data_IF_116439927079
#
_entry.id   IF_116439927079
#
_cell.length_a   1.000
_cell.length_b   1.000
_cell.length_c   1.000
_cell.angle_alpha   90.00
_cell.angle_beta   90.00
_cell.angle_gamma   90.00
#
_symmetry.space_group_name_H-M   'P 1'
#
loop_
_entity.id
_entity.type
_entity.pdbx_description
1 polymer ?
#
# COMPACT_ATOMS: atom_id res chain seq x y z
N UNK A 1 -1.64 37.16 40.94
CA UNK A 1 -1.62 37.35 39.56
C UNK A 1 -1.46 35.51 39.01
N UNK A 2 -1.98 35.09 38.72
CA UNK A 2 -1.66 33.56 37.80
C UNK A 2 -0.82 33.88 36.55
N UNK A 3 0.03 32.68 36.49
CA UNK A 3 0.98 33.15 35.25
C UNK A 3 -0.14 32.59 34.03
N UNK A 4 -0.27 32.71 32.62
CA UNK A 4 -1.29 32.35 31.61
C UNK A 4 -0.20 30.53 31.45
N UNK A 5 -0.97 29.63 31.27
CA UNK A 5 -0.52 28.46 31.24
C UNK A 5 -0.27 28.74 29.63
N UNK A 6 0.74 28.62 29.07
CA UNK A 6 1.34 28.65 27.60
C UNK A 6 0.68 27.03 27.53
N UNK A 7 -0.07 27.13 26.82
CA UNK A 7 -0.92 25.79 25.33
C UNK A 7 0.59 25.25 24.91
N UNK A 8 1.43 24.34 24.76
CA UNK A 8 2.06 24.18 23.99
C UNK A 8 1.41 23.98 23.00
N UNK A 9 2.00 24.26 22.33
CA UNK A 9 1.29 24.18 20.78
C UNK A 9 2.21 22.66 19.85
N UNK A 10 1.23 21.74 19.66
CA UNK A 10 1.93 20.19 19.41
C UNK A 10 2.72 21.23 18.19
N UNK A 11 4.12 20.75 18.17
CA UNK A 11 4.69 20.49 17.26
C UNK A 11 4.55 20.46 15.56
N UNK A 12 5.07 21.72 14.88
CA UNK A 12 4.60 20.59 13.19
C UNK A 12 5.25 19.61 13.06
N UNK A 13 4.78 18.67 11.77
CA UNK A 13 6.31 17.58 11.31
C UNK A 13 6.79 18.68 10.31
N UNK A 14 7.88 17.78 10.00
CA UNK A 14 8.88 18.10 9.33
C UNK A 14 10.02 17.27 8.83
N UNK A 15 9.66 17.25 7.41
CA UNK A 15 10.34 15.85 6.74
C UNK A 15 11.83 16.02 7.39
N UNK A 16 12.41 14.39 7.72
CA UNK A 16 13.94 14.44 8.56
C UNK A 16 13.59 14.25 10.04
N UNK A 17 12.08 14.55 10.39
CA UNK A 17 11.96 14.48 11.95
C UNK A 17 11.95 12.90 12.37
N UNK A 18 12.78 12.82 13.47
CA UNK A 18 12.85 11.33 13.66
C UNK A 18 11.99 10.94 15.06
N UNK A 19 10.91 10.14 14.64
CA UNK A 19 10.45 10.05 15.98
C UNK A 19 9.39 8.47 16.24
N UNK A 20 8.68 8.31 17.35
CA UNK A 20 8.09 6.94 17.64
C UNK A 20 6.79 7.48 16.83
N UNK A 21 5.99 6.15 16.47
CA UNK A 21 4.89 6.15 15.86
C UNK A 21 3.60 7.06 17.08
N UNK A 22 3.28 6.29 18.14
CA UNK A 22 2.01 7.61 18.83
C UNK A 22 3.24 8.96 18.43
N UNK A 23 4.33 9.33 18.80
CA UNK A 23 4.54 10.90 18.80
C UNK A 23 4.09 11.27 17.08
N UNK A 24 4.58 10.59 16.38
CA UNK A 24 4.25 10.83 14.83
C UNK A 24 2.33 11.20 14.81
N UNK A 25 1.80 10.19 15.50
CA UNK A 25 0.24 10.47 15.06
C UNK A 25 -0.21 10.98 15.24
N UNK A 26 0.10 11.64 16.95
CA UNK A 26 -0.37 13.10 17.66
C UNK A 26 0.13 13.97 17.16
N UNK A 27 1.46 14.20 16.62
CA UNK A 27 1.03 15.52 16.07
C UNK A 27 0.61 15.28 14.33
N UNK A 28 0.68 14.20 13.44
CA UNK A 28 -0.04 14.09 12.26
C UNK A 28 -1.62 14.77 12.31
N UNK A 29 -2.18 14.14 13.02
CA UNK A 29 -3.93 14.29 13.65
C UNK A 29 -3.70 15.55 13.36
N UNK A 30 -3.10 16.79 14.64
CA UNK A 30 -3.24 17.92 14.76
C UNK A 30 -2.76 18.94 13.56
N UNK A 31 -2.29 18.65 12.15
CA UNK A 31 -1.91 19.21 11.06
C UNK A 31 -2.94 19.60 10.51
N UNK A 32 -2.90 20.65 9.75
CA UNK A 32 -4.41 21.40 8.94
C UNK A 32 -4.50 20.28 7.76
N UNK A 33 -5.91 20.23 7.82
CA UNK A 33 -6.65 19.93 6.30
C UNK A 33 -5.90 19.57 5.24
N UNK A 34 -5.50 18.16 4.49
CA UNK A 34 -5.02 18.50 3.50
C UNK A 34 -3.20 18.12 3.46
N UNK A 35 -2.71 17.91 4.73
CA UNK A 35 -1.55 17.98 4.96
C UNK A 35 -1.31 16.07 4.81
N UNK A 36 -0.28 15.73 4.61
CA UNK A 36 0.06 14.42 4.37
C UNK A 36 1.72 14.38 4.30
N UNK A 37 2.12 13.31 5.47
CA UNK A 37 3.19 12.75 5.96
C UNK A 37 3.06 10.92 6.07
N UNK A 38 4.17 10.66 6.24
CA UNK A 38 4.00 9.62 6.26
C UNK A 38 5.44 9.34 7.83
N UNK A 39 5.46 8.02 8.53
CA UNK A 39 6.46 7.88 9.01
C UNK A 39 7.23 6.43 9.08
N UNK A 40 8.09 6.39 7.84
CA UNK A 40 9.19 5.12 7.34
C UNK A 40 10.12 4.95 8.26
N UNK A 41 10.44 4.14 8.66
CA UNK A 41 11.66 3.82 9.83
C UNK A 41 11.80 4.76 10.86
N UNK A 42 10.44 5.31 11.54
CA UNK A 42 10.99 6.13 12.56
C UNK A 42 11.19 7.73 12.01
N UNK A 43 11.31 7.89 10.48
CA UNK A 43 11.77 9.24 10.08
C UNK A 43 10.39 10.06 8.81
N UNK A 44 10.02 10.88 9.38
CA UNK A 44 9.12 11.70 9.22
C UNK A 44 9.07 12.36 7.39
N UNK A 45 8.18 11.98 6.65
CA UNK A 45 8.38 11.90 4.99
C UNK A 45 6.92 12.80 5.14
N UNK A 46 7.41 14.18 5.08
CA UNK A 46 6.20 15.02 4.23
C UNK A 46 6.27 14.86 2.75
N UNK A 47 5.02 14.37 1.84
CA UNK A 47 4.97 13.90 0.93
C UNK A 47 4.49 15.28 -0.68
N UNK A 48 5.08 15.47 -1.52
CA UNK A 48 5.12 16.15 -2.66
C UNK A 48 4.06 16.25 -3.47
N UNK A 49 3.81 17.40 -3.84
CA UNK A 49 2.24 17.23 -5.03
C UNK A 49 2.94 16.13 -5.92
N UNK A 50 1.77 15.48 -6.23
CA UNK A 50 1.65 14.19 -7.45
C UNK A 50 1.76 14.84 -8.79
N UNK A 51 2.51 14.22 -9.59
CA UNK A 51 2.25 14.42 -11.33
C UNK A 51 1.06 13.54 -11.82
N UNK A 52 0.42 14.30 -12.81
CA UNK A 52 -0.57 13.39 -13.80
C UNK A 52 0.06 12.07 -14.10
N UNK A 53 0.90 11.81 -14.42
CA UNK A 53 1.34 10.05 -14.39
C UNK A 53 1.10 8.89 -13.69
N UNK A 54 1.56 10.12 -12.14
CA UNK A 54 1.30 9.30 -11.20
C UNK A 54 0.04 8.73 -10.91
N UNK A 55 -1.30 9.52 -11.07
CA UNK A 55 -2.77 9.62 -10.63
C UNK A 55 -3.50 8.61 -12.11
N UNK A 56 -2.23 8.52 -13.40
CA UNK A 56 -3.37 7.84 -14.18
C UNK A 56 -2.95 5.89 -14.12
N UNK A 57 -1.49 5.79 -13.55
CA UNK A 57 -1.27 4.37 -12.94
C UNK A 57 -2.12 4.17 -11.63
N UNK A 58 -1.90 5.03 -10.63
CA UNK A 58 -2.92 4.84 -9.16
C UNK A 58 -4.14 4.89 -9.41
N UNK A 59 -5.09 5.64 -10.82
CA UNK A 59 -6.29 5.57 -11.16
C UNK A 59 -6.07 4.08 -11.42
N UNK A 60 -5.85 3.02 -12.62
CA UNK A 60 -5.58 2.08 -13.23
C UNK A 60 -5.38 0.79 -12.10
N UNK A 61 -4.88 0.94 -11.10
CA UNK A 61 -4.10 -0.07 -10.38
C UNK A 61 -5.69 0.00 -8.95
N UNK A 62 -6.09 1.30 -8.71
CA UNK A 62 -7.36 0.93 -8.09
C UNK A 62 -8.54 0.73 -8.61
N UNK A 63 -8.75 0.76 -10.11
CA UNK A 63 -10.04 -0.15 -10.97
C UNK A 63 -9.23 -1.39 -10.93
N UNK A 64 -8.15 -2.11 -11.33
CA UNK A 64 -7.74 -3.52 -11.16
C UNK A 64 -8.15 -4.19 -10.05
N UNK A 65 -7.94 -3.66 -8.74
CA UNK A 65 -7.77 -4.08 -7.25
C UNK A 65 -9.57 -4.00 -6.91
N UNK A 66 -10.06 -2.81 -6.99
CA UNK A 66 -11.56 -2.69 -6.64
C UNK A 66 -12.72 -3.68 -7.47
N UNK A 67 -11.71 -3.70 -8.81
CA UNK A 67 -12.97 -5.17 -9.56
C UNK A 67 -12.22 -6.65 -9.45
N UNK A 68 -10.84 -6.63 -8.97
CA UNK A 68 -11.26 -8.52 -8.17
C UNK A 68 -12.11 -7.94 -6.56
N UNK A 69 -12.22 -6.89 -5.78
CA UNK A 69 -12.58 -6.76 -4.61
C UNK A 69 -14.16 -6.89 -4.90
N UNK A 70 -14.67 -6.58 -5.95
CA UNK A 70 -16.49 -6.51 -6.68
C UNK A 70 -16.42 -8.01 -6.77
N UNK A 71 -15.42 -9.30 -7.12
CA UNK A 71 -15.85 -10.37 -7.31
C UNK A 71 -15.15 -11.02 -6.42
N UNK A 72 -14.96 -10.76 -4.99
CA UNK A 72 -13.91 -11.74 -4.59
C UNK A 72 -14.69 -11.48 -2.81
N UNK A 73 -15.79 -11.81 -2.47
CA UNK A 73 -16.28 -12.08 -0.92
C UNK A 73 -14.91 -11.69 -0.12
N UNK A 74 -15.27 -11.18 1.47
CA UNK A 74 -13.87 -11.05 2.19
C UNK A 74 -13.02 -10.27 1.79
N UNK A 75 -12.80 -9.71 0.68
CA UNK A 75 -11.53 -8.53 0.59
C UNK A 75 -12.63 -7.10 0.66
N UNK A 76 -11.28 -6.63 0.63
CA UNK A 76 -11.52 -4.83 0.36
C UNK A 76 -10.39 -4.18 -0.24
N UNK A 77 -10.47 -3.35 -1.06
CA UNK A 77 -9.41 -2.56 -1.55
C UNK A 77 -9.71 -1.08 -1.34
N UNK A 78 -8.09 -0.45 -0.30
CA UNK A 78 -8.04 0.73 -0.03
C UNK A 78 -7.32 1.75 -1.07
N UNK A 79 -7.49 2.89 -1.04
CA UNK A 79 -6.86 4.07 -1.72
C UNK A 79 -6.60 4.95 -0.06
N UNK A 80 -5.10 5.16 -0.50
CA UNK A 80 -4.22 6.38 0.30
C UNK A 80 -4.71 5.74 1.98
N UNK A 81 -4.76 5.04 2.56
CA UNK A 81 -5.34 4.50 3.45
C UNK A 81 -4.05 4.42 4.69
N UNK A 82 -4.39 5.40 5.43
CA UNK A 82 -2.71 5.21 6.90
C UNK A 82 -2.95 3.76 7.40
N UNK A 83 -1.95 3.40 7.36
CA UNK A 83 -1.79 1.56 8.11
C UNK A 83 -0.62 1.89 9.30
N UNK A 84 -1.29 2.26 10.60
CA UNK A 84 0.21 1.40 11.89
C UNK A 84 0.21 0.20 11.50
N UNK A 85 1.86 0.43 11.12
CA UNK A 85 1.92 -0.84 11.17
C UNK A 85 3.68 -1.26 12.41
N UNK A 86 3.60 -0.62 13.19
CA UNK A 86 4.39 -0.93 14.62
C UNK A 86 5.19 0.33 15.08
N UNK A 87 5.83 0.23 15.80
CA UNK A 87 6.55 1.50 16.81
C UNK A 87 7.09 2.74 16.20
N UNK A 88 7.41 2.39 14.85
CA UNK A 88 7.98 3.74 14.14
C UNK A 88 7.52 3.45 12.64
N UNK A 89 6.29 3.00 12.10
CA UNK A 89 5.89 3.06 10.45
C UNK A 89 4.53 3.09 10.71
N UNK A 90 4.14 4.26 10.07
CA UNK A 90 2.47 4.60 9.99
C UNK A 90 2.78 4.99 8.39
N UNK A 91 2.80 4.09 7.52
CA UNK A 91 2.72 4.94 6.05
C UNK A 91 1.00 4.82 5.63
N UNK A 92 0.97 5.55 4.26
CA UNK A 92 -0.49 5.96 3.23
C UNK A 92 0.14 5.20 2.07
N UNK A 93 0.34 3.97 2.20
CA UNK A 93 0.51 3.15 0.75
C UNK A 93 -0.45 3.51 -0.63
N UNK A 94 -0.32 4.10 -1.68
CA UNK A 94 -1.04 4.04 -2.50
C UNK A 94 -2.06 3.64 -2.92
N UNK A 95 -1.92 2.16 -2.65
CA UNK A 95 -3.07 1.06 -3.11
C UNK A 95 -3.15 0.02 -1.92
N UNK A 96 -4.42 -0.62 -1.60
CA UNK A 96 -4.15 -2.08 -0.86
C UNK A 96 -5.19 -2.41 -1.22
N UNK A 97 -4.80 -4.23 -0.87
CA UNK A 97 -6.03 -5.27 -0.83
C UNK A 97 -5.37 -6.09 0.29
N UNK A 98 -6.98 -5.97 1.14
CA UNK A 98 -7.18 -7.29 2.61
C UNK A 98 -8.15 -8.26 2.34
N UNK A 99 -7.48 -9.36 2.81
CA UNK A 99 -8.76 -10.23 3.70
C UNK A 99 -9.48 -9.23 5.10
N UNK A 100 -10.59 -9.68 4.80
CA UNK A 100 -11.40 -8.77 6.32
C UNK A 100 -11.38 -9.55 7.09
N UNK A 101 -11.30 -9.32 9.00
CA UNK A 101 -10.43 -10.18 9.59
C UNK A 101 -11.61 -11.41 9.99
N UNK A 102 -12.77 -11.13 9.47
CA UNK A 102 -13.76 -12.60 9.74
C UNK A 102 -13.38 -13.80 8.87
N UNK A 103 -12.70 -13.36 7.60
CA UNK A 103 -12.22 -14.30 6.84
C UNK A 103 -10.85 -14.66 7.18
N UNK A 104 -10.10 -14.07 7.98
CA UNK A 104 -8.67 -14.64 8.38
C UNK A 104 -7.36 -13.51 8.36
N UNK A 105 -8.30 -12.46 8.04
CA UNK A 105 -7.00 -11.44 7.65
C UNK A 105 -6.64 -10.73 8.60
N UNK A 106 -5.38 -10.36 8.14
CA UNK A 106 -4.12 -9.89 9.29
C UNK A 106 -4.58 -8.06 9.72
N UNK A 107 -5.02 -7.60 9.22
CA UNK A 107 -5.87 -6.37 9.25
C UNK A 107 -6.64 -5.62 10.20
N UNK A 108 -6.40 -5.41 11.48
CA UNK A 108 -7.72 -4.76 12.47
C UNK A 108 -7.49 -3.03 12.15
N UNK A 109 -8.37 -3.12 13.22
CA UNK A 109 -8.62 -1.66 13.45
C UNK A 109 -8.59 -1.06 14.77
N UNK A 110 -8.29 0.37 15.10
CA UNK A 110 -7.90 1.05 16.65
C UNK A 110 -9.28 1.41 16.67
N UNK A 111 -9.12 2.11 17.80
CA UNK A 111 -10.19 2.48 18.70
C UNK A 111 -10.56 3.74 17.99
N UNK A 112 -9.99 4.74 17.54
CA UNK A 112 -10.22 5.84 16.44
C UNK A 112 -10.23 5.48 14.81
N UNK A 113 -9.93 3.68 14.13
CA UNK A 113 -10.82 3.90 13.19
C UNK A 113 -9.60 3.44 12.24
N UNK A 114 -8.11 3.90 12.48
CA UNK A 114 -6.91 3.21 11.74
C UNK A 114 -7.28 1.75 11.58
N UNK A 115 -6.53 1.40 10.30
CA UNK A 115 -5.77 0.81 10.05
C UNK A 115 -4.59 -0.03 10.91
N UNK A 116 -4.43 -1.36 11.73
CA UNK A 116 -3.78 -1.46 12.30
C UNK A 116 -3.40 -3.14 11.88
N UNK A 117 -1.95 -3.50 11.85
CA UNK A 117 -1.07 -4.24 11.36
C UNK A 117 -1.37 -4.08 9.56
N UNK A 118 -0.67 -5.51 9.26
CA UNK A 118 -0.08 -5.16 7.73
C UNK A 118 -1.36 -5.65 6.65
N UNK A 119 -1.31 -4.59 5.99
CA UNK A 119 -2.48 -5.70 5.01
C UNK A 119 -1.77 -6.57 4.29
N UNK A 120 -2.23 -7.81 3.33
CA UNK A 120 -1.88 -8.79 2.50
C UNK A 120 -1.16 -8.41 1.66
N UNK A 121 -1.42 -7.45 0.84
CA UNK A 121 -1.03 -6.42 -0.93
C UNK A 121 -0.43 -5.44 -0.18
N UNK A 122 0.03 -4.96 -0.70
CA UNK A 122 0.25 -3.16 -0.77
C UNK A 122 0.85 -2.62 -2.78
N UNK A 123 0.45 -1.75 -2.97
CA UNK A 123 0.97 -1.50 -4.26
C UNK A 123 1.36 0.26 -4.10
N UNK A 124 2.68 0.42 -4.33
CA UNK A 124 3.17 1.71 -4.57
C UNK A 124 3.59 1.95 -5.93
N UNK A 125 2.95 3.15 -6.18
CA UNK A 125 3.49 3.92 -7.64
C UNK A 125 4.56 5.11 -7.77
N UNK A 126 5.79 4.67 -7.77
CA UNK A 126 6.88 5.60 -7.85
C UNK A 126 7.26 5.77 -8.82
N UNK A 127 7.50 7.31 -8.89
CA UNK A 127 7.52 8.16 -9.43
C UNK A 127 8.80 9.15 -9.32
N UNK A 128 8.90 10.17 -8.20
CA UNK A 128 10.11 10.60 -7.23
C UNK A 128 10.07 9.91 -6.06
N UNK A 129 9.93 9.03 -5.79
CA UNK A 129 9.88 8.36 -4.69
C UNK A 129 10.46 7.04 -4.74
N UNK A 130 10.92 6.38 -5.83
CA UNK A 130 11.63 5.30 -5.71
C UNK A 130 12.33 4.72 -5.52
N UNK A 131 13.25 5.78 -4.63
CA UNK A 131 14.36 5.32 -3.65
C UNK A 131 13.88 4.72 -2.16
N UNK A 132 12.22 5.62 -2.16
CA UNK A 132 11.77 5.12 -0.54
C UNK A 132 11.34 4.27 -0.72
N UNK A 133 10.46 3.65 -2.04
CA UNK A 133 9.35 3.16 -1.98
C UNK A 133 10.22 1.82 -2.39
N UNK A 134 11.37 1.31 -3.10
CA UNK A 134 12.66 0.43 -2.95
C UNK A 134 13.16 0.39 -2.06
N UNK A 135 13.58 1.19 -0.83
CA UNK A 135 14.28 0.57 0.15
C UNK A 135 13.25 0.90 1.65
N UNK A 136 13.29 1.76 1.88
CA UNK A 136 12.62 2.18 3.66
C UNK A 136 11.34 1.53 3.57
N UNK A 137 10.35 2.11 2.52
CA UNK A 137 9.24 1.07 2.70
C UNK A 137 9.12 -0.16 2.80
N UNK A 138 9.89 -1.10 1.62
CA UNK A 138 10.12 -2.16 1.36
C UNK A 138 10.74 -2.67 2.70
N UNK A 139 11.49 -2.26 3.59
CA UNK A 139 12.07 -2.70 4.73
C UNK A 139 11.12 -2.99 5.97
N UNK A 140 9.95 -1.48 5.70
CA UNK A 140 8.68 -1.24 6.54
C UNK A 140 8.21 -2.55 6.50
N UNK A 141 7.49 -2.46 5.64
CA UNK A 141 6.47 -3.81 5.22
C UNK A 141 7.03 -5.06 5.24
N UNK A 142 8.24 -5.27 4.70
CA UNK A 142 8.60 -6.46 5.48
C UNK A 142 8.63 -7.40 6.91
N UNK A 143 9.66 -6.35 7.15
CA UNK A 143 9.56 -5.92 8.81
C UNK A 143 7.89 -6.56 9.40
N UNK A 144 6.95 -5.48 8.60
CA UNK A 144 5.96 -5.52 9.46
C UNK A 144 5.21 -6.79 9.61
N UNK A 145 5.36 -7.38 7.98
CA UNK A 145 4.57 -8.95 7.75
C UNK A 145 3.73 -8.58 6.50
N UNK A 146 3.48 -7.61 5.33
CA UNK A 146 3.45 -7.16 4.30
C UNK A 146 3.56 -8.83 3.51
N UNK A 147 2.31 -9.24 3.00
CA UNK A 147 2.53 -10.40 2.40
C UNK A 147 2.90 -10.83 0.89
N UNK A 148 2.58 -9.49 0.04
CA UNK A 148 2.89 -9.02 -1.25
C UNK A 148 2.73 -7.74 -1.24
N UNK A 149 4.29 -7.27 -1.77
CA UNK A 149 4.34 -5.91 -1.81
C UNK A 149 4.97 -5.76 -3.53
N UNK A 150 3.98 -4.89 -4.09
CA UNK A 150 4.55 -4.24 -5.44
C UNK A 150 4.92 -2.76 -5.86
N UNK A 151 5.94 -2.63 -6.64
CA UNK A 151 5.89 -1.04 -6.83
C UNK A 151 6.14 -1.42 -8.58
N UNK A 152 5.52 0.10 -8.75
CA UNK A 152 5.82 0.33 -10.38
C UNK A 152 6.40 1.20 -10.27
N UNK A 153 7.28 1.30 -11.16
CA UNK A 153 8.57 2.24 -11.20
C UNK A 153 8.57 3.19 -12.49
N UNK A 154 7.55 4.13 -12.49
CA UNK A 154 7.17 4.86 -13.57
C UNK A 154 8.40 5.07 -14.80
N UNK A 155 9.51 5.62 -14.18
CA UNK A 155 10.59 6.50 -14.46
C UNK A 155 11.30 5.08 -15.73
N UNK A 156 11.53 3.96 -15.34
CA UNK A 156 12.19 2.88 -15.60
C UNK A 156 11.35 1.84 -16.41
N UNK A 157 9.97 2.14 -16.48
CA UNK A 157 9.31 1.60 -17.06
C UNK A 157 9.03 -0.11 -16.68
N UNK A 158 9.12 -0.69 -15.14
CA UNK A 158 9.57 -2.14 -14.77
C UNK A 158 8.26 -2.39 -13.47
N UNK A 159 7.94 -3.13 -13.19
CA UNK A 159 7.07 -3.82 -11.98
C UNK A 159 8.08 -4.36 -11.12
N UNK A 160 8.08 -4.18 -10.00
CA UNK A 160 9.18 -4.73 -8.82
C UNK A 160 8.05 -5.51 -8.15
N UNK A 161 7.85 -7.09 -7.82
CA UNK A 161 6.90 -7.55 -7.35
C UNK A 161 7.66 -8.53 -6.36
N UNK A 162 7.57 -8.42 -4.85
CA UNK A 162 8.26 -8.95 -3.87
C UNK A 162 6.83 -9.78 -2.93
N UNK A 163 7.68 -10.76 -2.64
CA UNK A 163 6.71 -12.05 -1.80
C UNK A 163 7.22 -12.12 -0.31
N UNK A 164 6.60 -12.56 0.32
CA UNK A 164 7.11 -12.39 1.97
C UNK A 164 7.28 -14.27 1.88
N UNK A 165 8.75 -14.82 2.28
CA UNK A 165 8.85 -16.01 2.26
C UNK A 165 9.90 -16.08 3.42
N UNK A 166 9.74 -16.99 4.90
CA UNK A 166 9.92 -17.02 5.80
C UNK A 166 10.81 -15.57 6.23
N UNK A 167 9.62 -14.17 6.31
CA UNK A 167 9.85 -13.86 7.17
C UNK A 167 10.97 -12.48 5.99
N UNK A 168 11.27 -12.66 4.95
CA UNK A 168 12.37 -12.02 4.32
C UNK A 168 11.03 -11.78 2.86
N UNK A 169 11.75 -10.84 1.87
CA UNK A 169 10.88 -10.57 0.88
C UNK A 169 12.06 -11.25 -0.73
N UNK A 170 11.39 -11.99 -1.19
CA UNK A 170 11.91 -12.22 -2.42
C UNK A 170 11.46 -11.56 -3.89
N UNK A 171 12.15 -11.41 -4.70
CA UNK A 171 11.48 -10.78 -6.13
C UNK A 171 11.22 -11.84 -6.48
N UNK A 172 9.69 -11.82 -7.13
CA UNK A 172 9.05 -12.49 -8.31
C UNK A 172 8.93 -11.91 -9.29
N UNK A 173 9.92 -12.78 -10.72
CA UNK A 173 9.16 -12.47 -12.03
C UNK A 173 7.78 -12.92 -12.33
N UNK A 174 7.37 -12.19 -13.79
CA UNK A 174 6.18 -12.72 -14.37
C UNK A 174 6.58 -14.11 -14.96
N UNK A 175 5.18 -14.39 -14.38
CA UNK A 175 5.25 -15.92 -15.84
C UNK A 175 6.03 -15.77 -17.29
N UNK A 176 5.76 -16.74 -18.16
CA UNK A 176 6.22 -17.05 -19.06
C UNK A 176 5.68 -16.41 -20.09
N UNK A 177 4.32 -16.01 -19.52
CA UNK A 177 2.85 -15.89 -20.30
C UNK A 177 3.01 -13.90 -19.81
N UNK A 178 3.98 -13.25 -19.62
CA UNK A 178 3.79 -11.95 -18.88
C UNK A 178 3.41 -11.25 -18.00
N UNK A 179 2.70 -12.66 -17.14
CA UNK A 179 1.99 -12.17 -16.11
C UNK A 179 2.01 -12.73 -14.68
N UNK A 180 2.32 -11.24 -14.08
CA UNK A 180 2.25 -11.52 -12.51
C UNK A 180 0.82 -12.22 -11.76
N UNK A 181 0.69 -13.05 -10.87
CA UNK A 181 0.07 -13.96 -10.33
C UNK A 181 -0.21 -13.96 -8.87
N UNK A 182 -1.08 -13.54 -8.47
CA UNK A 182 -0.46 -13.27 -6.69
C UNK A 182 -0.65 -14.79 -6.27
N UNK A 183 0.14 -14.62 -4.94
CA UNK A 183 -0.27 -15.72 -4.36
C UNK A 183 -0.88 -16.26 -3.48
N UNK A 184 -0.96 -14.90 -2.73
CA UNK A 184 -2.25 -14.40 -1.71
C UNK A 184 -3.69 -14.20 -1.88
N UNK A 185 -3.84 -13.24 -3.18
CA UNK A 185 -5.24 -13.43 -3.66
C UNK A 185 -5.38 -14.53 -5.18
N UNK A 186 -5.75 -15.58 -5.11
CA UNK A 186 -5.58 -16.38 -6.56
C UNK A 186 -6.49 -15.44 -7.17
N UNK A 187 -6.16 -15.72 -8.81
CA UNK A 187 -7.13 -14.98 -9.65
C UNK A 187 -6.88 -13.73 -9.59
N UNK A 188 -5.75 -12.99 -8.90
CA UNK A 188 -5.38 -11.68 -9.17
C UNK A 188 -4.43 -11.49 -9.95
N UNK A 189 -4.76 -11.60 -11.32
CA UNK A 189 -3.63 -11.51 -12.38
C UNK A 189 -3.33 -10.27 -12.91
N UNK A 190 -2.05 -9.40 -13.61
CA UNK A 190 -1.49 -8.44 -13.86
C UNK A 190 -0.81 -8.79 -15.01
N UNK A 191 -1.26 -8.20 -16.06
CA UNK A 191 -0.38 -8.03 -17.26
C UNK A 191 0.73 -7.02 -17.79
N UNK A 192 1.73 -7.36 -17.48
CA UNK A 192 2.80 -6.52 -17.53
C UNK A 192 2.69 -5.53 -18.44
N UNK A 193 2.69 -5.66 -19.38
CA UNK A 193 2.79 -4.74 -20.44
C UNK A 193 1.94 -4.30 -20.62
N UNK A 194 0.46 -4.66 -20.28
CA UNK A 194 -0.71 -3.55 -20.51
C UNK A 194 -0.58 -2.79 -19.34
N UNK A 195 0.27 -3.01 -18.33
CA UNK A 195 -0.06 -2.18 -17.17
C UNK A 195 0.74 -0.65 -17.49
N UNK A 196 2.09 -1.18 -18.18
CA UNK A 196 3.20 -0.31 -18.40
C UNK A 196 2.23 0.79 -19.42
N UNK A 197 1.92 0.25 -20.00
CA UNK A 197 1.37 0.83 -21.60
C UNK A 197 -0.20 2.18 -21.25
N UNK A 198 -0.26 1.41 -19.72
CA UNK A 198 -1.88 2.01 -19.68
C UNK A 198 -3.36 1.62 -20.25
N UNK A 199 -2.69 0.25 -20.72
CA UNK A 199 -3.73 0.04 -21.60
C UNK A 199 -5.37 -1.07 -20.60
N UNK A 200 -5.89 0.13 -20.36
CA UNK A 200 -6.75 -0.92 -19.17
C UNK A 200 -7.74 -1.91 -19.16
N UNK A 201 -7.87 -2.24 -20.87
CA UNK A 201 -8.88 -3.37 -20.93
C UNK A 201 -7.89 -4.33 -21.58
N UNK A 202 -6.94 -4.46 -21.79
CA UNK A 202 -6.14 -5.51 -21.40
C UNK A 202 -5.73 -6.06 -20.02
N UNK A 203 -5.44 -4.92 -18.55
CA UNK A 203 -4.86 -5.27 -17.59
C UNK A 203 -6.66 -5.82 -16.97
N UNK A 204 -7.94 -5.30 -17.24
CA UNK A 204 -9.05 -5.89 -16.34
C UNK A 204 -9.35 -6.88 -17.36
N UNK A 205 -8.89 -7.80 -18.41
CA UNK A 205 -8.74 -9.00 -19.45
C UNK A 205 -8.13 -10.15 -18.72
N UNK A 206 -7.22 -9.67 -18.15
CA UNK A 206 -5.93 -10.44 -17.33
C UNK A 206 -6.87 -10.96 -15.89
N UNK A 207 -7.34 -9.54 -15.49
CA UNK A 207 -7.82 -10.04 -14.03
C UNK A 207 -9.22 -10.90 -14.29
N UNK A 208 -10.08 -10.73 -15.73
CA UNK A 208 -11.17 -11.41 -16.12
C UNK A 208 -10.92 -13.04 -16.23
N UNK A 209 -9.69 -13.08 -16.71
CA UNK A 209 -9.01 -14.48 -16.73
C UNK A 209 -8.63 -15.42 -15.38
N UNK A 210 -8.11 -14.22 -14.75
CA UNK A 210 -7.65 -14.94 -13.64
C UNK A 210 -8.65 -15.05 -12.26
N UNK A 211 -10.19 -14.54 -12.28
CA UNK A 211 -11.15 -14.79 -11.60
C UNK A 211 -12.20 -15.54 -12.41
N UNK A 212 -12.15 -16.42 -13.30
CA UNK A 212 -12.48 -17.86 -13.98
C UNK A 212 -11.57 -18.67 -13.29
N UNK A 213 -10.47 -18.65 -12.89
CA UNK A 213 -10.20 -20.29 -12.37
C UNK A 213 -10.18 -21.12 -11.31
N UNK A 214 -10.29 -22.26 -11.07
CA UNK A 214 -10.41 -22.89 -9.87
C UNK A 214 -10.01 -22.57 -8.96
N UNK A 215 -8.32 -22.32 -8.71
CA UNK A 215 -8.06 -21.60 -7.53
C UNK A 215 -8.86 -20.35 -7.08
N UNK A 216 -9.37 -19.29 -7.69
CA UNK A 216 -10.40 -17.98 -7.23
C UNK A 216 -11.71 -18.54 -6.97
N UNK A 217 -12.21 -19.83 -7.66
CA UNK A 217 -13.68 -20.47 -7.04
C UNK A 217 -13.74 -20.84 -6.07
N UNK A 218 -12.46 -21.64 -5.66
CA UNK A 218 -11.90 -22.33 -4.17
C UNK A 218 -11.39 -21.33 -3.29
N UNK A 219 -11.21 -20.25 -3.30
CA UNK A 219 -10.59 -19.06 -2.73
C UNK A 219 -12.25 -18.42 -2.50
N UNK A 220 -12.88 -18.22 -3.17
CA UNK A 220 -14.36 -17.60 -2.31
C UNK A 220 -15.29 -18.35 -1.94
N UNK A 221 -15.06 -19.90 -1.75
CA UNK A 221 -16.32 -20.51 -1.23
C UNK A 221 -15.73 -20.71 0.22
#
# INVERSE_FOLDING_TARGET
MGTPRVASSIPSLESGDHLDQATFHERYTAMPPGFRAELIGGIVIVSSPLRPEHGEYHALIMGWLTSYWGATPGTRARDNATAILGEQSEPQPDAVLIIEPAYGGQTGFSTDGYATGPPEFIVEVASSSESIDLNAKRRDYEQAGVLEYVVIVIRQQLIRWFRLQEGQYHEVAAGADGMFKSAVFPGLWLDVEALLQLDVSKVLEALRMGLLTQEHEAFVR
#
